data_IF_198318039517
#
_entry.id   IF_198318039517
#
_cell.length_a   1.000
_cell.length_b   1.000
_cell.length_c   1.000
_cell.angle_alpha   90.00
_cell.angle_beta   90.00
_cell.angle_gamma   90.00
#
_symmetry.space_group_name_H-M   'P 1'
#
loop_
_entity.id
_entity.type
_entity.pdbx_description
1 polymer ?
#
# COMPACT_ATOMS: atom_id res chain seq x y z
N UNK A 1 -3.96 12.13 24.83
CA UNK A 1 -5.27 12.58 23.82
C UNK A 1 -5.63 11.43 23.91
N UNK A 2 -7.35 11.54 24.44
CA UNK A 2 -8.28 10.89 25.04
C UNK A 2 -9.00 9.68 23.90
N UNK A 3 -9.24 8.83 24.55
CA UNK A 3 -9.78 7.61 23.62
C UNK A 3 -10.73 7.70 23.15
N UNK A 4 -11.73 8.87 23.12
CA UNK A 4 -13.09 9.17 22.68
C UNK A 4 -12.08 9.58 20.87
N UNK A 5 -10.81 10.35 20.67
CA UNK A 5 -10.87 10.58 19.71
C UNK A 5 -10.57 9.74 18.37
N UNK A 6 -10.20 8.34 19.24
CA UNK A 6 -10.15 7.11 18.27
C UNK A 6 -11.45 6.36 17.66
N UNK A 7 -12.48 6.75 18.78
CA UNK A 7 -13.71 6.58 18.25
C UNK A 7 -14.66 7.07 17.59
N UNK A 8 -13.87 9.01 17.06
CA UNK A 8 -14.66 9.37 16.27
C UNK A 8 -13.56 9.06 14.73
N UNK A 9 -13.22 7.98 14.70
CA UNK A 9 -12.32 8.28 13.00
C UNK A 9 -13.98 8.49 12.26
N UNK A 10 -14.98 7.99 12.23
CA UNK A 10 -16.40 8.61 11.36
C UNK A 10 -16.38 9.82 10.75
N UNK A 11 -15.26 10.61 11.41
CA UNK A 11 -15.72 12.39 10.97
C UNK A 11 -14.46 13.27 10.17
N UNK A 12 -15.68 13.23 8.93
CA UNK A 12 -15.37 14.61 7.96
C UNK A 12 -15.40 14.09 6.87
N UNK A 13 -15.75 13.30 6.32
CA UNK A 13 -16.42 13.24 4.95
C UNK A 13 -15.92 14.74 3.86
N UNK A 14 -16.46 15.87 4.38
CA UNK A 14 -16.51 17.23 3.77
C UNK A 14 -15.12 17.99 4.23
N UNK A 15 -13.84 17.51 4.93
CA UNK A 15 -12.83 18.09 5.27
C UNK A 15 -11.15 17.27 3.98
N UNK A 16 -11.69 15.83 3.75
CA UNK A 16 -11.04 15.30 2.90
C UNK A 16 -11.06 15.49 1.65
N UNK A 17 -12.44 15.72 0.87
CA UNK A 17 -12.85 16.58 -0.42
C UNK A 17 -12.43 17.94 -0.88
N UNK A 18 -12.32 18.68 0.24
CA UNK A 18 -11.50 19.86 0.27
C UNK A 18 -9.96 20.04 0.15
N UNK A 19 -9.62 19.12 0.58
CA UNK A 19 -8.15 19.13 0.31
C UNK A 19 -7.91 17.86 -0.64
N UNK A 20 -8.11 17.40 -0.87
CA UNK A 20 -7.83 16.48 -2.87
C UNK A 20 -8.33 17.37 -3.98
N UNK A 21 -9.58 18.27 -3.33
CA UNK A 21 -9.65 19.38 -4.88
C UNK A 21 -8.85 20.17 -5.49
N UNK A 22 -7.31 20.69 -4.14
CA UNK A 22 -6.89 22.04 -4.50
C UNK A 22 -5.82 21.77 -5.42
N UNK A 23 -5.67 20.08 -6.00
CA UNK A 23 -4.32 19.81 -6.61
C UNK A 23 -4.61 19.50 -8.29
N UNK A 24 -6.13 19.48 -8.66
CA UNK A 24 -6.67 18.88 -10.06
C UNK A 24 -6.58 20.04 -11.16
N UNK A 25 -6.05 21.45 -11.13
CA UNK A 25 -6.37 22.03 -12.00
C UNK A 25 -5.32 22.23 -12.67
N UNK A 26 -4.52 21.49 -13.47
CA UNK A 26 -3.31 21.10 -14.49
C UNK A 26 -3.03 20.69 -15.25
N UNK A 27 -3.53 20.86 -16.53
CA UNK A 27 -3.61 20.58 -18.21
C UNK A 27 -3.89 18.64 -18.61
N UNK A 28 -5.04 19.05 -18.96
CA UNK A 28 -5.14 17.73 -20.35
C UNK A 28 -4.21 17.78 -21.52
N UNK A 29 -2.65 17.64 -21.31
CA UNK A 29 -2.40 17.44 -22.62
C UNK A 29 -2.78 15.88 -22.54
N UNK A 30 -3.13 16.02 -24.15
CA UNK A 30 -3.81 15.00 -24.51
C UNK A 30 -2.46 14.01 -25.53
N UNK A 31 -1.93 13.00 -24.67
CA UNK A 31 -0.90 12.04 -25.40
C UNK A 31 -1.75 10.95 -25.71
N UNK A 32 -1.45 10.96 -27.44
CA UNK A 32 -1.98 10.24 -28.49
C UNK A 32 -2.11 8.73 -28.06
N UNK A 33 -3.01 7.98 -27.39
CA UNK A 33 -2.69 6.39 -26.82
C UNK A 33 -2.83 5.29 -27.98
N UNK A 34 -1.92 4.73 -28.47
CA UNK A 34 -2.09 4.35 -29.28
C UNK A 34 -2.06 2.72 -28.74
N UNK A 35 -2.97 1.96 -29.88
CA UNK A 35 -3.97 0.20 -29.57
C UNK A 35 -4.56 0.16 -28.39
N UNK A 36 -5.91 0.44 -28.99
CA UNK A 36 -6.84 -0.29 -28.58
C UNK A 36 -6.87 -1.99 -28.63
N UNK A 37 -6.60 -2.73 -27.14
CA UNK A 37 -7.00 -4.04 -26.97
C UNK A 37 -8.09 -4.03 -26.71
N UNK A 38 -8.82 -4.36 -27.42
CA UNK A 38 -10.43 -4.65 -26.78
C UNK A 38 -10.67 -5.91 -26.16
N UNK A 39 -11.01 -5.17 -24.85
CA UNK A 39 -11.40 -6.35 -24.23
C UNK A 39 -12.72 -6.91 -24.48
N UNK A 40 -13.16 -7.89 -24.06
CA UNK A 40 -14.07 -9.04 -24.49
C UNK A 40 -15.50 -8.71 -24.76
N UNK A 41 -15.65 -8.52 -26.03
CA UNK A 41 -16.98 -8.08 -26.65
C UNK A 41 -18.00 -9.19 -26.28
N UNK A 42 -19.19 -8.33 -25.50
CA UNK A 42 -20.35 -9.11 -24.67
C UNK A 42 -20.48 -8.69 -22.92
N UNK A 43 -19.29 -7.18 -22.70
CA UNK A 43 -20.14 -6.93 -21.27
C UNK A 43 -21.14 -5.74 -21.11
N UNK A 44 -21.90 -5.23 -22.43
CA UNK A 44 -22.63 -4.35 -22.67
C UNK A 44 -23.86 -4.44 -21.67
N UNK A 45 -24.24 -5.51 -21.10
CA UNK A 45 -25.54 -5.44 -20.28
C UNK A 45 -24.99 -5.53 -18.50
N UNK A 46 -23.94 -5.75 -18.69
CA UNK A 46 -22.98 -5.55 -17.23
C UNK A 46 -22.72 -4.85 -16.49
N UNK A 47 -22.76 -4.31 -15.05
CA UNK A 47 -22.78 -3.73 -14.35
C UNK A 47 -21.29 -3.63 -13.16
N UNK A 48 -20.59 -2.88 -13.03
CA UNK A 48 -19.36 -3.22 -12.21
C UNK A 48 -19.43 -2.35 -11.10
N UNK A 49 -19.64 -2.70 -9.72
CA UNK A 49 -19.37 -2.14 -7.85
C UNK A 49 -18.11 -2.41 -7.50
N UNK A 50 -17.38 -1.84 -7.34
CA UNK A 50 -15.67 -1.80 -6.91
C UNK A 50 -15.76 -1.71 -5.54
N UNK A 51 -15.28 -1.77 -4.37
CA UNK A 51 -15.13 -0.90 -3.18
C UNK A 51 -13.27 -1.14 -2.61
N UNK A 52 -12.33 -0.13 -2.48
CA UNK A 52 -11.21 -0.10 -2.56
C UNK A 52 -10.73 0.93 -1.74
N UNK A 53 -9.39 1.37 -1.75
CA UNK A 53 -8.61 2.83 -1.06
C UNK A 53 -9.09 3.91 -2.57
N UNK A 54 -9.16 5.08 -1.76
CA UNK A 54 -9.11 6.47 -2.91
C UNK A 54 -7.96 6.14 -3.70
N UNK A 55 -6.71 5.11 -3.55
CA UNK A 55 -5.45 5.40 -4.66
C UNK A 55 -6.04 4.60 -5.66
N UNK A 56 -7.05 3.42 -5.77
CA UNK A 56 -7.06 2.88 -6.60
C UNK A 56 -8.62 2.69 -7.21
N UNK A 57 -9.69 3.13 -6.47
CA UNK A 57 -10.65 3.68 -6.71
C UNK A 57 -10.51 5.24 -7.32
N UNK A 58 -10.35 5.47 -8.27
CA UNK A 58 -10.65 6.93 -9.13
C UNK A 58 -11.02 6.98 -9.76
N UNK A 59 -12.15 7.98 -10.41
CA UNK A 59 -12.88 8.44 -11.26
C UNK A 59 -12.23 8.01 -12.91
N UNK A 60 -11.42 8.29 -13.27
CA UNK A 60 -10.65 8.45 -14.15
C UNK A 60 -10.30 6.60 -14.26
N UNK A 61 -10.02 6.23 -13.68
CA UNK A 61 -9.53 4.89 -13.59
C UNK A 61 -10.74 3.87 -13.99
N UNK A 62 -11.89 4.07 -13.34
CA UNK A 62 -13.40 3.51 -13.51
C UNK A 62 -14.25 4.06 -14.98
N UNK A 63 -13.88 5.42 -15.28
CA UNK A 63 -14.37 5.68 -16.32
C UNK A 63 -13.43 5.03 -17.69
N UNK A 64 -12.03 5.38 -17.61
CA UNK A 64 -11.14 4.27 -18.72
C UNK A 64 -11.69 2.95 -18.60
N UNK A 65 -11.59 2.10 -17.40
CA UNK A 65 -12.50 0.71 -17.42
C UNK A 65 -13.22 0.60 -18.64
N UNK A 66 -14.50 1.82 -17.80
CA UNK A 66 -16.30 1.56 -19.11
C UNK A 66 -15.86 2.08 -20.57
N UNK A 67 -15.02 2.62 -20.95
CA UNK A 67 -15.16 3.49 -21.85
C UNK A 67 -14.44 1.80 -23.08
N UNK A 68 -13.51 1.34 -22.35
CA UNK A 68 -12.93 0.16 -23.14
C UNK A 68 -13.43 -1.28 -23.20
N UNK A 69 -14.43 -1.22 -21.77
CA UNK A 69 -14.73 -2.78 -21.36
C UNK A 69 -16.20 -2.86 -22.04
N UNK A 70 -16.78 -1.51 -22.33
CA UNK A 70 -17.92 -1.64 -23.09
C UNK A 70 -19.02 -1.79 -21.98
N UNK A 71 -18.71 -1.88 -21.07
CA UNK A 71 -19.84 -2.11 -19.40
C UNK A 71 -20.62 -1.25 -19.53
N UNK A 72 -22.34 -1.47 -18.88
CA UNK A 72 -23.01 -0.20 -19.15
C UNK A 72 -23.11 0.51 -17.94
N UNK A 73 -22.05 -0.01 -16.78
CA UNK A 73 -22.42 0.63 -15.64
C UNK A 73 -20.69 0.03 -14.91
N UNK A 74 -20.20 1.46 -14.31
CA UNK A 74 -18.93 1.43 -13.36
C UNK A 74 -19.50 1.76 -12.02
N UNK A 75 -19.32 1.72 -10.90
CA UNK A 75 -19.04 2.83 -9.36
C UNK A 75 -18.20 2.01 -8.88
N UNK A 76 -17.42 2.95 -7.97
CA UNK A 76 -16.47 2.80 -6.83
C UNK A 76 -17.05 3.27 -5.42
N UNK A 77 -16.81 3.14 -4.49
CA UNK A 77 -16.59 3.55 -3.13
C UNK A 77 -15.02 3.38 -2.93
N UNK A 78 -15.08 4.61 -2.51
CA UNK A 78 -13.64 5.19 -1.09
C UNK A 78 -13.77 4.33 -0.09
N UNK A 79 -12.96 3.56 0.86
CA UNK A 79 -13.00 3.31 1.94
C UNK A 79 -11.63 2.47 2.54
N UNK A 80 -11.46 2.58 3.66
CA UNK A 80 -10.35 2.05 4.12
C UNK A 80 -10.79 0.55 4.85
N UNK A 81 -10.11 -0.76 4.22
CA UNK A 81 -9.72 -1.94 4.82
C UNK A 81 -10.57 -2.92 5.61
N UNK A 82 -10.57 -2.02 7.00
CA UNK A 82 -11.60 -2.54 8.09
C UNK A 82 -12.74 -2.02 7.92
N UNK A 83 -13.50 -1.28 7.06
CA UNK A 83 -14.53 -0.94 6.85
C UNK A 83 -15.32 -1.83 5.94
N UNK A 84 -14.75 -2.10 4.88
CA UNK A 84 -14.98 -2.69 4.02
C UNK A 84 -14.71 -4.65 4.20
N UNK A 85 -13.91 -5.07 4.74
CA UNK A 85 -13.83 -6.25 5.52
C UNK A 85 -15.09 -6.24 6.22
N UNK A 86 -15.40 -5.63 7.36
CA UNK A 86 -17.02 -5.29 8.27
C UNK A 86 -18.29 -5.60 7.27
N UNK A 87 -18.04 -4.95 6.06
CA UNK A 87 -19.10 -4.82 5.14
C UNK A 87 -19.56 -6.22 4.64
N UNK A 88 -18.54 -7.05 4.31
CA UNK A 88 -17.89 -8.11 3.29
C UNK A 88 -18.45 -9.18 4.27
N UNK A 89 -17.70 -8.74 5.30
CA UNK A 89 -17.94 -10.12 6.68
C UNK A 89 -19.57 -10.63 7.24
N UNK A 90 -20.21 -8.91 7.21
CA UNK A 90 -21.77 -8.82 7.34
C UNK A 90 -22.36 -9.33 6.77
N UNK A 91 -22.21 -9.43 4.93
CA UNK A 91 -23.04 -9.85 3.89
C UNK A 91 -23.68 -8.71 3.47
N UNK A 92 -23.21 -7.43 4.14
CA UNK A 92 -24.06 -6.42 3.69
C UNK A 92 -23.47 -5.78 2.28
N UNK A 93 -21.89 -5.98 1.77
CA UNK A 93 -21.50 -5.57 0.76
C UNK A 93 -22.35 -5.65 -0.54
N UNK A 94 -22.76 -4.86 -1.02
CA UNK A 94 -23.24 -4.62 -2.59
C UNK A 94 -22.74 -4.42 -4.01
N UNK A 95 -21.28 -4.73 -3.68
CA UNK A 95 -20.08 -4.68 -4.72
C UNK A 95 -19.68 -5.78 -5.18
N UNK A 96 -19.08 -6.42 -6.66
CA UNK A 96 -18.93 -7.38 -7.32
C UNK A 96 -17.31 -7.52 -7.23
N UNK A 97 -16.45 -6.57 -6.79
CA UNK A 97 -15.14 -6.22 -6.55
C UNK A 97 -14.69 -6.05 -5.39
N UNK A 98 -14.28 -7.19 -4.16
CA UNK A 98 -13.78 -6.50 -2.65
C UNK A 98 -11.97 -5.73 -2.93
N UNK A 99 -11.80 -4.68 -3.46
CA UNK A 99 -10.28 -4.63 -3.00
C UNK A 99 -9.48 -4.80 -1.65
N UNK A 100 -8.70 -5.27 -1.71
CA UNK A 100 -8.09 -6.05 -0.44
C UNK A 100 -6.70 -5.47 0.07
N UNK A 101 -5.82 -5.82 0.60
CA UNK A 101 -4.79 -6.21 0.63
C UNK A 101 -4.08 -7.57 1.57
N UNK A 102 -3.01 -8.14 1.02
CA UNK A 102 -2.92 -9.65 1.06
C UNK A 102 -3.05 -10.07 2.53
N UNK A 103 -2.03 -9.46 3.81
CA UNK A 103 -2.32 -9.83 5.16
C UNK A 103 -3.85 -10.06 5.34
N UNK A 104 -4.60 -9.32 4.96
CA UNK A 104 -6.31 -9.15 5.22
C UNK A 104 -7.06 -10.83 4.94
N UNK A 105 -6.18 -11.42 3.62
CA UNK A 105 -7.31 -12.82 2.73
C UNK A 105 -6.92 -13.50 3.74
N UNK A 106 -6.42 -14.18 4.67
CA UNK A 106 -6.92 -15.22 5.50
C UNK A 106 -8.07 -15.34 6.13
N UNK A 107 -8.26 -14.24 6.85
CA UNK A 107 -9.97 -14.09 7.53
C UNK A 107 -11.26 -13.76 6.34
N UNK A 108 -10.59 -13.57 5.31
CA UNK A 108 -12.15 -13.53 4.46
C UNK A 108 -12.07 -14.74 3.80
N UNK A 109 -10.76 -15.56 3.54
CA UNK A 109 -10.74 -17.10 2.49
C UNK A 109 -11.85 -18.05 3.72
N UNK A 110 -11.98 -17.95 5.00
CA UNK A 110 -12.26 -19.02 6.02
C UNK A 110 -14.16 -18.46 5.69
N UNK A 111 -14.41 -17.62 5.54
CA UNK A 111 -15.89 -16.87 5.20
C UNK A 111 -16.77 -17.70 4.23
N UNK A 112 -15.79 -18.04 3.30
CA UNK A 112 -16.43 -18.27 2.15
C UNK A 112 -16.90 -16.68 0.76
N UNK A 113 -16.46 -15.66 1.62
CA UNK A 113 -17.12 -14.40 1.16
C UNK A 113 -16.46 -14.03 -0.60
N UNK A 114 -15.38 -14.47 -0.46
CA UNK A 114 -14.62 -14.62 -2.00
C UNK A 114 -14.35 -15.58 -2.48
N UNK A 115 -14.44 -15.35 -4.16
CA UNK A 115 -14.12 -16.95 -5.08
C UNK A 115 -12.73 -16.36 -5.86
N UNK A 116 -12.24 -17.39 -6.05
CA UNK A 116 -11.38 -17.28 -6.72
C UNK A 116 -11.54 -17.16 -8.38
N UNK A 117 -10.28 -15.99 -9.07
CA UNK A 117 -10.18 -15.76 -10.25
C UNK A 117 -9.09 -16.71 -11.13
N UNK A 118 -9.81 -17.33 -12.16
CA UNK A 118 -8.54 -18.01 -12.83
C UNK A 118 -7.64 -17.44 -13.44
N UNK A 119 -6.83 -17.88 -13.78
CA UNK A 119 -5.65 -16.72 -14.38
C UNK A 119 -5.40 -17.25 -15.84
N UNK A 120 -5.86 -18.00 -16.38
CA UNK A 120 -6.54 -18.56 -17.88
C UNK A 120 -7.85 -17.83 -18.23
N UNK A 121 -8.72 -16.64 -18.00
CA UNK A 121 -9.58 -16.17 -17.60
C UNK A 121 -8.88 -15.05 -18.27
N UNK A 122 -7.79 -13.98 -17.80
CA UNK A 122 -6.83 -12.84 -17.95
C UNK A 122 -5.91 -12.83 -18.97
N UNK A 123 -6.03 -12.17 -19.98
CA UNK A 123 -5.25 -12.02 -21.07
C UNK A 123 -3.63 -11.34 -20.50
N UNK A 124 -4.22 -10.65 -19.47
CA UNK A 124 -2.58 -9.84 -19.24
C UNK A 124 -1.80 -10.71 -18.27
N UNK A 125 -2.24 -11.81 -17.84
CA UNK A 125 -1.67 -12.09 -16.69
C UNK A 125 -0.11 -13.28 -16.62
N UNK A 126 0.00 -13.13 -18.04
CA UNK A 126 1.11 -13.76 -18.60
C UNK A 126 2.56 -12.56 -18.66
N UNK A 127 2.37 -10.95 -18.26
CA UNK A 127 3.02 -10.45 -18.05
C UNK A 127 2.88 -10.09 -16.73
N UNK A 128 2.91 -10.88 -15.69
CA UNK A 128 2.68 -10.51 -14.43
C UNK A 128 4.10 -10.68 -13.58
N UNK A 129 5.03 -9.86 -13.03
CA UNK A 129 6.04 -10.08 -12.35
C UNK A 129 6.07 -11.09 -11.21
N UNK A 130 7.67 -11.53 -11.31
CA UNK A 130 8.24 -13.05 -10.97
C UNK A 130 7.84 -12.77 -9.26
N UNK A 131 7.90 -11.83 -8.70
CA UNK A 131 7.40 -11.31 -7.39
C UNK A 131 6.45 -12.23 -6.74
N UNK A 132 4.70 -12.20 -8.00
CA UNK A 132 3.71 -12.39 -7.39
C UNK A 132 3.96 -13.93 -8.23
N UNK A 133 4.64 -14.75 -8.39
CA UNK A 133 4.34 -16.40 -8.84
C UNK A 133 5.71 -17.08 -8.22
N UNK A 134 6.75 -16.29 -7.65
CA UNK A 134 7.78 -17.17 -7.42
C UNK A 134 8.34 -16.59 -6.08
N UNK A 135 8.14 -17.43 -5.50
CA UNK A 135 8.96 -17.07 -3.91
C UNK A 135 10.66 -16.63 -4.13
N UNK A 136 10.98 -16.14 -3.03
CA UNK A 136 12.31 -15.89 -3.06
C UNK A 136 13.05 -16.94 -1.72
N UNK A 137 13.92 -17.71 -1.91
CA UNK A 137 13.97 -18.82 -1.41
C UNK A 137 15.04 -18.64 -0.07
N UNK A 138 15.04 -17.23 0.28
CA UNK A 138 15.29 -16.78 1.22
C UNK A 138 14.26 -17.00 2.68
N UNK A 139 13.33 -16.83 2.33
CA UNK A 139 11.97 -16.89 3.19
C UNK A 139 11.06 -17.86 2.88
N UNK A 140 10.51 -18.45 3.66
CA UNK A 140 9.37 -19.75 3.75
C UNK A 140 8.42 -18.90 2.49
N UNK A 141 7.48 -19.51 1.78
CA UNK A 141 6.95 -19.07 0.73
C UNK A 141 5.61 -18.63 1.18
N UNK A 142 4.89 -18.65 2.52
CA UNK A 142 3.88 -18.76 3.10
C UNK A 142 3.66 -17.62 3.73
N UNK A 143 5.33 -16.99 4.17
CA UNK A 143 5.21 -15.66 4.22
C UNK A 143 5.94 -14.19 3.66
N UNK A 144 5.18 -15.23 2.17
CA UNK A 144 5.31 -13.83 0.55
C UNK A 144 4.39 -13.76 -0.01
N UNK A 145 4.05 -12.75 -0.47
CA UNK A 145 3.10 -12.28 -1.23
C UNK A 145 2.39 -13.14 -2.28
N UNK A 146 3.44 -14.09 -2.76
CA UNK A 146 3.12 -15.22 -3.51
C UNK A 146 2.60 -16.69 -2.64
N UNK A 147 2.69 -16.23 -1.02
CA UNK A 147 2.08 -17.66 -0.69
C UNK A 147 0.44 -16.95 0.08
N UNK A 148 0.22 -15.62 -0.39
CA UNK A 148 -0.93 -15.10 0.40
C UNK A 148 -2.15 -15.67 -1.23
N UNK A 149 -1.59 -14.94 -1.89
CA UNK A 149 -2.73 -14.81 -2.84
C UNK A 149 -3.42 -15.70 -3.68
N UNK A 150 -2.30 -17.01 -3.85
CA UNK A 150 -2.43 -17.91 -4.84
C UNK A 150 -3.82 -18.83 -3.67
N UNK A 151 -4.81 -19.75 -4.29
CA UNK A 151 -6.11 -21.04 -4.26
C UNK A 151 -5.06 -21.74 -3.39
N UNK A 152 -4.00 -22.22 -4.24
CA UNK A 152 -3.45 -23.52 -4.35
C UNK A 152 -1.86 -23.30 -4.89
N UNK A 153 -1.31 -24.26 -4.75
CA UNK A 153 0.42 -24.61 -5.45
C UNK A 153 0.42 -24.38 -7.06
N UNK A 154 -0.78 -25.11 -7.48
CA UNK A 154 -0.88 -25.07 -9.10
C UNK A 154 -0.84 -23.51 -9.68
N UNK A 155 -1.15 -22.36 -8.94
CA UNK A 155 -0.85 -21.45 -9.72
C UNK A 155 -2.30 -21.39 -10.80
N UNK A 156 -3.00 -21.91 -10.86
CA UNK A 156 -4.39 -21.77 -11.70
C UNK A 156 -5.16 -20.95 -11.02
N UNK A 157 -5.44 -20.44 -10.13
CA UNK A 157 -6.49 -19.56 -9.20
C UNK A 157 -5.78 -18.49 -8.87
N UNK A 158 -6.29 -17.32 -8.20
CA UNK A 158 -6.20 -16.34 -7.16
C UNK A 158 -7.58 -15.91 -6.35
N UNK A 159 -6.96 -15.83 -4.98
CA UNK A 159 -7.65 -15.44 -4.37
C UNK A 159 -7.89 -13.79 -4.31
N UNK A 160 -6.75 -13.16 -4.57
CA UNK A 160 -6.80 -11.80 -5.18
C UNK A 160 -5.49 -11.58 -6.13
N UNK A 161 -6.17 -10.87 -7.31
CA UNK A 161 -5.28 -10.39 -8.22
C UNK A 161 -5.07 -9.16 -8.11
N UNK A 162 -3.19 -9.10 -7.93
CA UNK A 162 -2.61 -8.06 -7.38
C UNK A 162 -2.97 -6.81 -8.49
N UNK A 163 -2.99 -5.26 -7.77
CA UNK A 163 -3.21 -4.39 -8.59
C UNK A 163 -2.31 -3.06 -8.35
N UNK A 164 -1.15 -3.24 -6.72
CA UNK A 164 -0.24 -2.44 -6.51
C UNK A 164 0.33 -2.99 -5.56
N UNK A 165 1.34 -2.69 -5.89
CA UNK A 165 2.28 -3.18 -3.99
C UNK A 165 3.53 -2.01 -3.91
N UNK A 166 3.75 -2.24 -3.11
CA UNK A 166 5.22 -1.09 -2.47
C UNK A 166 5.91 -1.93 -1.33
N UNK A 167 7.31 -1.03 -1.37
CA UNK A 167 7.94 -1.49 -0.22
C UNK A 167 8.12 0.09 0.48
N UNK A 168 7.75 0.00 1.67
CA UNK A 168 7.31 1.04 2.70
C UNK A 168 8.94 1.28 3.81
N UNK A 169 8.92 2.37 4.15
CA UNK A 169 10.55 2.73 4.82
C UNK A 169 10.10 3.59 5.80
N UNK A 170 10.34 4.75 6.29
CA UNK A 170 10.74 6.13 7.29
C UNK A 170 10.94 7.27 5.99
N UNK A 171 9.37 7.86 6.10
CA UNK A 171 9.99 9.36 5.26
C UNK A 171 10.02 10.33 6.75
N UNK A 172 11.04 11.23 6.09
CA UNK A 172 11.90 12.38 6.89
C UNK A 172 12.41 13.01 6.22
N UNK A 173 12.38 14.75 7.15
CA UNK A 173 12.77 15.48 6.54
C UNK A 173 14.39 16.08 6.89
N UNK A 174 14.83 15.89 5.47
CA UNK A 174 16.28 15.96 5.15
C UNK A 174 17.15 17.22 5.62
N UNK A 175 16.40 18.27 5.93
CA UNK A 175 16.68 19.66 6.45
C UNK A 175 16.83 19.77 8.13
N UNK A 176 16.74 18.32 8.79
CA UNK A 176 16.42 18.64 10.20
C UNK A 176 17.31 17.07 10.66
N UNK A 177 17.23 16.31 9.98
CA UNK A 177 17.56 14.86 10.07
C UNK A 177 18.38 14.49 9.11
N UNK A 178 20.24 13.48 8.93
CA UNK A 178 20.71 13.29 7.91
C UNK A 178 20.10 11.99 7.57
N UNK A 179 20.59 11.56 6.07
CA UNK A 179 20.30 10.45 5.75
C UNK A 179 21.01 9.63 6.36
N UNK A 180 21.91 9.36 7.02
CA UNK A 180 22.60 7.84 7.55
C UNK A 180 21.85 7.94 9.02
N UNK A 181 21.23 9.01 9.75
CA UNK A 181 20.45 8.87 10.90
C UNK A 181 19.17 8.35 10.77
N UNK A 182 18.19 8.55 9.50
CA UNK A 182 17.03 8.12 8.94
C UNK A 182 17.63 6.21 8.20
N UNK A 183 18.44 6.29 8.19
CA UNK A 183 18.65 5.04 7.60
C UNK A 183 18.80 3.78 8.49
N UNK A 184 17.58 3.95 9.57
CA UNK A 184 17.28 2.43 10.53
C UNK A 184 15.90 2.90 10.69
N UNK A 185 15.25 1.77 11.02
CA UNK A 185 14.28 1.70 11.48
C UNK A 185 14.51 2.40 13.37
N UNK A 186 15.79 1.74 13.39
CA UNK A 186 15.75 2.25 15.26
C UNK A 186 15.77 3.69 15.39
N UNK A 187 15.70 4.75 14.42
CA UNK A 187 15.54 5.70 14.29
C UNK A 187 14.07 6.51 15.33
N UNK A 188 13.09 5.23 14.64
CA UNK A 188 11.41 6.23 14.95
C UNK A 188 11.62 6.33 16.81
N UNK A 189 12.62 5.16 17.34
CA UNK A 189 12.32 4.89 18.61
C UNK A 189 13.64 5.77 19.85
N UNK A 190 14.48 6.56 18.73
CA UNK A 190 15.77 6.85 19.47
C UNK A 190 15.42 8.33 20.04
N UNK A 191 15.88 8.39 21.47
CA UNK A 191 15.68 9.01 22.63
C UNK A 191 16.22 10.73 21.95
N UNK A 192 17.27 10.99 20.84
CA UNK A 192 17.58 12.10 20.34
C UNK A 192 16.08 12.64 19.26
N UNK A 193 15.12 11.89 18.83
CA UNK A 193 14.55 12.40 18.43
C UNK A 193 12.54 12.71 18.70
N UNK A 194 12.99 12.18 20.64
CA UNK A 194 11.99 12.49 21.21
C UNK A 194 11.11 13.38 20.95
N UNK A 195 9.54 13.34 20.59
CA UNK A 195 8.29 13.75 20.97
C UNK A 195 8.55 14.08 19.21
N UNK A 196 9.23 14.08 18.33
CA UNK A 196 9.33 14.31 16.68
C UNK A 196 8.88 13.19 15.75
N UNK A 197 8.73 11.84 16.05
CA UNK A 197 8.44 10.79 15.88
C UNK A 197 7.18 10.28 15.38
N UNK A 198 6.70 9.67 14.37
CA UNK A 198 5.52 8.91 13.90
C UNK A 198 5.27 7.64 13.78
N UNK A 199 4.31 7.10 14.70
CA UNK A 199 3.91 5.60 14.35
C UNK A 199 3.01 5.52 13.57
N UNK A 200 2.53 4.72 13.14
CA UNK A 200 1.15 3.69 12.37
C UNK A 200 0.71 3.68 13.44
N UNK A 201 -0.76 3.77 13.42
CA UNK A 201 -2.10 3.30 14.28
C UNK A 201 -2.48 1.63 13.58
N UNK A 202 -2.15 1.01 12.87
CA UNK A 202 -1.98 -0.27 12.15
C UNK A 202 -1.36 -0.98 13.34
N UNK A 203 -2.41 -2.11 13.65
CA UNK A 203 -1.13 -2.84 15.30
C UNK A 203 -0.10 -3.77 13.97
N UNK A 204 -0.33 -4.27 13.11
CA UNK A 204 0.36 -5.48 12.13
C UNK A 204 1.47 -4.49 11.93
N UNK A 205 1.57 -3.38 11.04
CA UNK A 205 2.65 -2.37 10.97
C UNK A 205 3.42 -1.77 12.07
N UNK A 206 3.03 -1.45 13.18
CA UNK A 206 3.78 -0.40 14.16
C UNK A 206 4.48 -1.72 14.91
N UNK A 207 3.77 -3.19 15.48
CA UNK A 207 4.26 -4.26 15.36
C UNK A 207 5.68 -4.41 14.86
N UNK A 208 5.57 -4.41 13.30
CA UNK A 208 6.39 -5.25 12.67
C UNK A 208 7.39 -4.17 12.50
N UNK A 209 7.19 -3.31 12.66
CA UNK A 209 8.31 -1.66 12.38
C UNK A 209 9.35 -1.67 14.08
N UNK A 210 8.35 -1.81 15.11
CA UNK A 210 8.77 -1.85 16.24
C UNK A 210 10.06 -3.54 16.70
N UNK A 211 9.73 -4.65 15.92
CA UNK A 211 10.63 -5.78 16.22
C UNK A 211 11.70 -5.64 15.07
N UNK A 212 11.66 -5.06 13.88
CA UNK A 212 12.71 -4.65 12.99
C UNK A 212 13.64 -3.57 13.93
N UNK A 213 13.28 -2.79 14.79
CA UNK A 213 13.97 -1.33 14.79
C UNK A 213 14.46 -2.81 16.58
N UNK A 214 14.01 -3.35 17.17
CA UNK A 214 14.74 -4.34 18.23
C UNK A 214 15.39 -5.52 18.10
N UNK A 215 14.90 -5.84 16.79
CA UNK A 215 16.13 -7.10 16.14
C UNK A 215 17.46 -5.97 16.15
N UNK A 216 17.53 -5.08 14.73
CA UNK A 216 18.47 -3.87 14.98
C UNK A 216 19.77 -3.83 16.02
N UNK A 217 17.91 -3.40 17.06
CA UNK A 217 19.28 -2.94 19.03
C UNK A 217 19.58 -4.26 19.14
N UNK A 218 19.18 -5.31 19.19
CA UNK A 218 19.72 -6.74 19.18
C UNK A 218 19.23 -7.26 20.71
N UNK A 219 17.43 -6.66 20.73
CA UNK A 219 17.00 -6.98 21.62
C UNK A 219 16.01 -8.12 21.59
N UNK A 220 15.45 -8.28 20.01
CA UNK A 220 15.11 -9.37 19.48
C UNK A 220 15.98 -10.01 18.71
N UNK A 221 15.39 -11.50 18.30
CA UNK A 221 15.75 -12.71 17.06
C UNK A 221 15.03 -12.69 16.36
N UNK A 222 13.90 -12.47 15.73
CA UNK A 222 12.98 -12.27 15.18
C UNK A 222 13.12 -12.51 13.91
N UNK A 223 13.54 -13.58 13.09
CA UNK A 223 13.57 -13.69 11.39
C UNK A 223 12.35 -13.20 10.27
N UNK A 224 10.95 -13.50 11.11
CA UNK A 224 10.14 -12.75 10.15
C UNK A 224 9.44 -11.83 11.02
N UNK A 225 9.83 -10.84 10.83
CA UNK A 225 9.25 -9.08 11.81
C UNK A 225 7.12 -9.28 11.30
N UNK A 226 6.99 -9.78 10.39
CA UNK A 226 5.48 -10.00 9.98
C UNK A 226 4.81 -10.85 10.81
N UNK A 227 5.17 -11.66 11.08
CA UNK A 227 4.90 -12.92 12.32
C UNK A 227 5.71 -13.16 13.56
N UNK A 228 5.59 -12.46 14.47
CA UNK A 228 6.38 -12.73 15.74
C UNK A 228 5.72 -13.74 16.14
N UNK A 229 6.26 -14.41 17.56
CA UNK A 229 5.57 -15.76 18.26
C UNK A 229 5.54 -14.53 19.52
N UNK A 230 4.28 -15.14 20.71
CA UNK A 230 3.81 -14.20 21.92
C UNK A 230 4.70 -13.77 22.45
N UNK A 231 5.95 -14.40 23.24
CA UNK A 231 7.12 -13.74 23.58
C UNK A 231 7.46 -12.61 22.89
N UNK A 232 7.97 -12.65 21.58
CA UNK A 232 8.41 -11.57 21.03
C UNK A 232 7.47 -10.43 21.01
N UNK A 233 5.92 -10.55 20.42
CA UNK A 233 5.18 -9.93 20.81
C UNK A 233 5.13 -8.90 22.09
N UNK A 234 5.22 -9.77 23.44
CA UNK A 234 5.31 -9.28 24.91
C UNK A 234 6.32 -7.98 24.92
N UNK A 235 7.35 -8.81 24.32
CA UNK A 235 8.52 -7.88 24.55
C UNK A 235 8.62 -6.55 24.00
N UNK A 236 7.96 -6.97 22.27
CA UNK A 236 7.62 -5.43 21.22
C UNK A 236 6.55 -4.68 21.82
N UNK A 237 5.51 -5.43 23.02
CA UNK A 237 4.34 -4.33 23.53
C UNK A 237 5.37 -3.89 24.91
N UNK A 238 5.84 -4.27 25.42
CA UNK A 238 6.42 -3.49 26.34
C UNK A 238 7.13 -2.48 25.66
N UNK A 239 8.26 -2.40 24.96
CA UNK A 239 9.11 -1.72 24.48
C UNK A 239 8.26 -0.58 24.33
N UNK A 240 7.31 -0.53 22.84
CA UNK A 240 6.13 0.43 22.86
C UNK A 240 5.47 1.25 23.54
N UNK A 241 5.59 0.65 25.04
CA UNK A 241 4.59 1.23 25.87
C UNK A 241 5.71 2.19 26.75
N UNK A 242 6.94 2.00 26.85
CA UNK A 242 8.33 2.40 27.34
C UNK A 242 8.24 3.54 26.80
N UNK A 243 8.11 3.38 24.98
CA UNK A 243 8.68 4.18 24.53
C UNK A 243 7.14 5.60 24.58
N UNK A 244 6.30 5.17 24.06
CA UNK A 244 5.18 5.85 24.83
C UNK A 244 4.98 6.96 26.13
N UNK A 245 5.50 6.06 27.32
CA UNK A 245 5.56 6.69 28.29
C UNK A 245 6.47 7.90 28.39
N UNK A 246 7.47 7.50 27.92
CA UNK A 246 8.55 8.03 27.40
C UNK A 246 8.69 9.59 26.61
N UNK A 247 7.24 9.55 25.72
CA UNK A 247 7.01 10.66 24.87
C UNK A 247 7.03 11.02 23.93
N UNK A 248 8.20 9.70 23.24
CA UNK A 248 8.77 9.75 21.84
C UNK A 248 8.33 9.82 20.79
N UNK A 249 6.64 9.78 21.10
CA UNK A 249 5.96 9.75 19.61
C UNK A 249 5.30 10.68 19.50
N UNK A 250 5.13 12.13 18.59
CA UNK A 250 4.54 13.23 18.08
C UNK A 250 3.06 12.82 18.36
N UNK A 251 2.96 11.77 17.34
CA UNK A 251 1.70 10.99 16.91
C UNK A 251 1.47 9.97 16.95
N UNK A 252 0.63 9.04 16.79
CA UNK A 252 0.18 7.53 16.26
C UNK A 252 -0.87 8.31 15.45
N UNK A 253 -0.12 8.38 14.14
CA UNK A 253 -1.22 8.28 12.86
C UNK A 253 -1.95 7.25 12.10
N UNK A 254 -3.09 7.97 11.73
CA UNK A 254 -3.48 6.89 11.32
C UNK A 254 -4.68 7.29 9.49
N UNK A 255 -4.34 8.59 9.49
CA UNK A 255 -5.05 9.59 8.75
C UNK A 255 -3.93 9.81 7.67
N UNK A 256 -3.81 9.95 6.03
CA UNK A 256 -3.20 9.84 5.22
C UNK A 256 -3.02 11.74 5.28
N UNK A 257 -4.06 12.10 5.47
CA UNK A 257 -3.40 14.30 5.51
C UNK A 257 -2.95 14.68 6.99
N UNK A 258 -3.86 13.77 7.18
CA UNK A 258 -2.54 14.23 8.91
C UNK A 258 -1.30 14.03 8.88
N UNK A 259 -0.78 12.71 8.29
CA UNK A 259 0.62 12.31 7.92
C UNK A 259 1.14 13.42 7.29
N UNK A 260 0.40 13.41 5.92
CA UNK A 260 1.43 14.96 5.17
C UNK A 260 1.50 16.11 6.05
N UNK A 261 0.59 16.49 6.69
CA UNK A 261 0.61 18.20 7.89
C UNK A 261 1.58 18.08 8.61
N UNK A 262 1.64 16.75 9.43
CA UNK A 262 2.66 16.81 10.72
C UNK A 262 4.25 16.23 9.67
N UNK A 263 4.43 15.91 8.70
CA UNK A 263 5.53 16.15 7.88
C UNK A 263 5.70 17.26 7.04
N UNK A 264 5.44 18.10 6.82
CA UNK A 264 4.81 19.21 6.01
C UNK A 264 5.35 20.19 6.98
N UNK A 265 4.95 20.76 8.23
CA UNK A 265 5.11 21.52 9.58
C UNK A 265 6.54 21.38 10.02
N UNK A 266 7.08 20.19 9.72
CA UNK A 266 7.78 19.69 10.63
C UNK A 266 7.64 19.23 11.86
N UNK A 267 6.23 19.43 12.63
CA UNK A 267 5.88 18.84 13.99
C UNK A 267 6.20 17.29 13.98
N UNK A 268 6.57 16.69 13.01
CA UNK A 268 7.23 15.07 13.13
C UNK A 268 7.55 15.46 12.13
N UNK A 269 9.37 14.77 12.32
CA UNK A 269 10.46 14.80 11.49
C UNK A 269 11.38 13.44 11.19
N UNK A 270 10.02 12.42 11.50
CA UNK A 270 10.78 11.18 10.99
C UNK A 270 9.19 10.41 11.12
N UNK A 271 8.76 9.58 10.45
CA UNK A 271 7.63 8.58 10.50
C UNK A 271 7.90 7.61 9.19
N UNK A 272 7.37 5.93 10.11
CA UNK A 272 6.73 4.82 8.95
C UNK A 272 6.03 6.14 8.08
N UNK A 273 5.88 6.03 6.57
CA UNK A 273 5.45 6.39 5.98
C UNK A 273 4.85 5.96 4.80
N UNK A 274 4.25 6.28 3.69
CA UNK A 274 3.52 5.42 2.65
C UNK A 274 4.15 6.64 1.35
N UNK A 275 4.58 6.32 0.57
CA UNK A 275 5.92 6.97 -0.68
C UNK A 275 5.16 7.84 -0.67
N UNK A 276 3.15 7.83 -1.37
CA UNK A 276 2.61 9.18 -1.56
C UNK A 276 2.51 10.57 -0.82
N UNK A 277 2.76 9.84 0.90
CA UNK A 277 2.86 10.85 1.48
C UNK A 277 3.82 12.12 1.70
N UNK A 278 5.41 10.81 1.25
CA UNK A 278 6.36 11.54 1.32
C UNK A 278 6.73 12.36 0.00
N UNK A 279 5.55 12.56 -1.31
CA UNK A 279 5.50 13.13 -2.62
C UNK A 279 4.61 14.22 -2.37
N UNK A 280 3.42 14.00 -1.49
CA UNK A 280 2.75 14.85 -1.19
C UNK A 280 3.22 16.25 -0.25
N UNK A 281 3.98 15.58 0.42
CA UNK A 281 5.17 16.69 1.26
C UNK A 281 5.90 17.54 -0.18
N UNK A 282 6.91 17.18 -0.99
CA UNK A 282 7.38 17.77 -1.98
C UNK A 282 6.59 18.36 -2.71
N UNK A 283 5.34 17.97 -3.28
CA UNK A 283 4.21 18.61 -3.92
C UNK A 283 4.21 20.19 -3.15
N UNK A 284 4.39 20.37 -2.13
CA UNK A 284 4.31 21.58 -0.99
C UNK A 284 5.19 22.38 -0.97
N UNK A 285 6.13 21.62 -1.88
CA UNK A 285 7.74 22.89 -1.66
C UNK A 285 8.58 22.53 -0.49
N UNK A 286 8.16 21.84 0.11
CA UNK A 286 8.85 21.27 1.47
C UNK A 286 9.93 19.87 1.26
N UNK A 287 10.86 19.93 1.56
CA UNK A 287 11.75 19.22 2.05
C UNK A 287 10.75 17.65 2.83
N UNK A 288 11.01 16.72 2.14
CA UNK A 288 10.74 15.20 2.58
C UNK A 288 11.73 13.95 1.73
N UNK A 289 11.69 13.22 2.10
CA UNK A 289 12.49 12.25 1.13
C UNK A 289 12.06 10.45 1.85
N UNK A 290 12.64 9.65 1.15
CA UNK A 290 12.39 8.50 1.79
C UNK A 290 13.46 7.50 2.10
N UNK A 291 13.71 6.99 3.37
CA UNK A 291 14.73 6.49 4.21
C UNK A 291 15.19 5.12 2.89
N UNK A 292 16.26 4.91 3.13
CA UNK A 292 16.88 3.83 2.57
C UNK A 292 17.07 2.59 4.24
N UNK A 293 16.39 1.78 4.36
CA UNK A 293 16.40 1.79 6.23
C UNK A 293 17.61 0.25 5.57
N UNK A 294 19.00 -0.02 6.41
CA UNK A 294 19.21 -0.74 6.36
C UNK A 294 18.80 -2.25 6.78
N UNK A 295 17.87 -2.39 7.73
CA UNK A 295 17.01 -3.61 7.74
C UNK A 295 16.35 -3.94 7.04
N UNK A 296 15.93 -2.94 5.83
CA UNK A 296 15.07 -3.07 5.08
C UNK A 296 14.21 -2.22 4.92
N UNK A 297 12.80 -2.71 3.94
CA UNK A 297 11.49 -2.80 3.54
C UNK A 297 10.39 -3.61 4.20
N UNK A 298 9.40 -2.81 4.85
CA UNK A 298 8.34 -3.54 4.59
C UNK A 298 7.56 -3.83 3.33
N UNK A 299 7.29 -4.70 2.97
CA UNK A 299 6.79 -5.26 1.53
C UNK A 299 5.31 -5.07 1.74
N UNK A 300 4.53 -5.08 0.72
CA UNK A 300 2.64 -5.08 0.48
C UNK A 300 2.27 -5.33 -0.99
N UNK A 301 1.24 -5.89 -0.53
CA UNK A 301 0.47 -5.83 -1.87
C UNK A 301 -1.25 -5.95 -1.86
N UNK A 302 -1.76 -4.43 -2.32
CA UNK A 302 -3.25 -5.22 -2.62
C UNK A 302 -3.55 -5.51 -3.92
N UNK A 303 -4.96 -5.91 -4.25
CA UNK A 303 -5.54 -6.52 -5.41
C UNK A 303 -7.40 -6.40 -5.37
N UNK A 304 -7.52 -6.82 -6.24
CA UNK A 304 -9.18 -7.39 -6.56
C UNK A 304 -9.42 -8.83 -5.95
N UNK A 305 -10.61 -8.79 -5.76
CA UNK A 305 -11.10 -10.21 -4.96
C UNK A 305 -12.42 -10.00 -5.19
N UNK A 306 -12.99 -10.96 -6.19
CA UNK A 306 -14.30 -11.35 -6.66
C UNK A 306 -15.04 -12.08 -5.28
N UNK A 307 -16.60 -10.83 -5.51
CA UNK A 307 -17.54 -10.93 -3.72
C UNK A 307 -17.98 -12.12 -4.21
N UNK A 308 -18.52 -13.53 -3.66
CA UNK A 308 -19.14 -14.57 -3.99
C UNK A 308 -20.45 -14.64 -4.25
N UNK A 309 -20.72 -15.02 -4.99
CA UNK A 309 -22.14 -14.59 -5.76
C UNK A 309 -22.07 -13.61 -6.52
N UNK A 310 -21.28 -12.65 -7.22
CA UNK A 310 -21.70 -11.94 -7.80
C UNK A 310 -22.27 -12.10 -9.28
N UNK A 311 -23.29 -11.32 -9.91
CA UNK A 311 -24.14 -12.25 -11.20
C UNK A 311 -23.01 -11.25 -12.35
N UNK A 312 -21.76 -10.68 -11.82
CA UNK A 312 -21.10 -9.97 -12.77
C UNK A 312 -20.09 -10.19 -12.72
N UNK A 313 -19.38 -12.01 -12.67
CA UNK A 313 -17.76 -12.12 -12.66
C UNK A 313 -17.33 -12.09 -13.96
N UNK A 314 -17.87 -11.71 -14.89
CA UNK A 314 -16.89 -11.42 -16.50
C UNK A 314 -16.62 -10.36 -16.08
N UNK A 315 -17.41 -9.05 -15.69
CA UNK A 315 -16.77 -7.59 -15.75
C UNK A 315 -15.95 -7.15 -14.66
N UNK A 316 -15.96 -8.80 -13.66
CA UNK A 316 -15.19 -8.86 -12.45
C UNK A 316 -13.45 -8.90 -13.09
N UNK A 317 -13.57 -10.11 -13.68
CA UNK A 317 -12.35 -10.64 -14.40
C UNK A 317 -11.96 -9.51 -15.58
N UNK A 318 -12.49 -8.79 -16.25
CA UNK A 318 -11.78 -7.98 -16.88
C UNK A 318 -11.53 -6.79 -16.39
N UNK A 319 -12.35 -6.41 -15.17
CA UNK A 319 -11.39 -5.34 -14.33
C UNK A 319 -10.05 -5.91 -14.10
N UNK A 320 -10.39 -6.94 -13.19
CA UNK A 320 -8.75 -7.42 -12.74
C UNK A 320 -7.70 -7.78 -13.83
N UNK A 321 -8.10 -7.96 -15.47
CA UNK A 321 -6.87 -7.83 -16.21
C UNK A 321 -6.67 -6.47 -16.60
N UNK A 322 -7.81 -5.15 -17.06
CA UNK A 322 -7.58 -3.90 -17.15
C UNK A 322 -6.63 -3.19 -16.17
N UNK A 323 -6.59 -3.80 -14.94
CA UNK A 323 -4.62 -3.87 -14.09
C UNK A 323 -3.97 -3.92 -14.41
N UNK A 324 -3.90 -5.57 -15.00
CA UNK A 324 -2.91 -6.01 -15.58
C UNK A 324 -2.33 -5.19 -16.83
N UNK A 325 -3.05 -4.49 -17.78
CA UNK A 325 -3.18 -3.98 -19.05
C UNK A 325 -2.01 -3.25 -19.28
N UNK A 326 -1.68 -2.28 -17.97
CA UNK A 326 -0.75 -1.19 -17.98
C UNK A 326 -0.76 0.26 -17.67
N UNK A 327 -2.24 0.80 -18.37
CA UNK A 327 -2.05 2.24 -18.43
C UNK A 327 -3.01 2.66 -16.96
N UNK A 328 -3.46 1.44 -16.29
CA UNK A 328 -4.90 2.32 -15.10
C UNK A 328 -3.76 2.30 -13.83
N UNK A 329 -2.66 1.46 -13.89
CA UNK A 329 -1.53 1.54 -12.77
C UNK A 329 -0.19 2.78 -13.36
N UNK A 330 -0.43 3.45 -14.24
CA UNK A 330 0.18 5.14 -14.15
C UNK A 330 -0.09 5.79 -13.17
N UNK A 331 -1.26 5.78 -13.06
CA UNK A 331 -2.16 6.74 -11.93
C UNK A 331 -1.55 6.45 -10.80
N UNK A 332 -1.03 5.13 -10.10
CA UNK A 332 -0.14 4.35 -9.13
C UNK A 332 0.90 5.21 -8.74
N UNK A 333 1.62 4.41 -10.10
CA UNK A 333 3.26 4.51 -10.32
C UNK A 333 3.51 6.10 -10.22
N UNK A 334 2.32 6.53 -10.61
CA UNK A 334 3.34 8.38 -10.40
C UNK A 334 3.12 9.13 -8.97
N UNK A 335 2.41 8.06 -8.02
CA UNK A 335 2.39 8.64 -6.62
C UNK A 335 3.37 7.64 -5.88
N UNK A 336 4.53 7.03 -6.81
CA UNK A 336 5.64 6.46 -6.00
C UNK A 336 5.44 4.72 -5.70
N UNK A 337 3.81 4.08 -5.95
CA UNK A 337 3.89 2.65 -6.09
C UNK A 337 4.00 2.14 -7.48
N UNK A 338 4.05 0.76 -7.32
CA UNK A 338 4.87 -0.39 -8.55
C UNK A 338 3.57 -1.37 -8.70
N UNK A 339 3.47 -1.15 -10.12
CA UNK A 339 2.54 -2.23 -10.93
C UNK A 339 3.05 -3.46 -10.58
N UNK A 340 2.54 -4.42 -11.03
CA UNK A 340 2.45 -5.79 -10.38
C UNK A 340 2.88 -6.58 -11.72
N UNK A 341 2.30 -5.44 -13.30
CA UNK A 341 2.43 -6.19 -14.30
C UNK A 341 3.79 -5.67 -15.14
N UNK A 342 4.69 -5.82 -16.18
CA UNK A 342 5.67 -5.92 -16.87
C UNK A 342 4.65 -4.99 -17.70
N UNK A 343 3.98 -4.81 -18.31
CA UNK A 343 2.84 -3.49 -19.18
C UNK A 343 2.62 -2.26 -19.04
N UNK A 344 3.31 -2.16 -17.84
CA UNK A 344 3.56 -0.65 -17.49
C UNK A 344 4.78 -0.11 -17.88
N UNK A 345 5.27 -0.58 -18.39
CA UNK A 345 7.10 0.03 -19.11
C UNK A 345 6.50 0.35 -20.67
N UNK A 346 5.37 -0.29 -21.71
CA UNK A 346 5.03 0.27 -22.20
C UNK A 346 3.96 1.09 -22.71
N UNK A 347 3.08 1.07 -21.53
CA UNK A 347 1.95 2.82 -20.85
C UNK A 347 2.53 3.47 -20.49
N UNK A 348 3.35 3.22 -19.90
CA UNK A 348 4.21 4.80 -18.86
C UNK A 348 5.10 5.11 -20.13
N UNK A 349 4.88 6.91 -20.14
CA UNK A 349 6.31 7.13 -20.68
C UNK A 349 7.77 7.21 -20.18
N UNK A 350 8.34 7.23 -21.58
CA UNK A 350 9.98 6.18 -21.03
C UNK A 350 10.41 7.11 -20.07
N UNK A 351 10.49 8.47 -19.84
CA UNK A 351 11.38 8.91 -18.99
C UNK A 351 11.03 9.08 -17.48
N UNK A 352 9.41 8.75 -17.34
CA UNK A 352 8.94 8.53 -16.25
C UNK A 352 9.03 7.06 -15.80
N UNK A 353 9.20 6.41 -16.66
CA UNK A 353 9.29 4.90 -16.08
C UNK A 353 10.68 4.41 -15.51
N UNK A 354 11.54 5.03 -16.23
CA UNK A 354 13.13 5.60 -16.25
C UNK A 354 13.47 5.32 -14.49
N UNK A 355 12.64 6.69 -14.25
CA UNK A 355 12.83 7.40 -13.14
C UNK A 355 11.87 6.73 -12.07
N UNK A 356 10.85 6.14 -12.13
CA UNK A 356 10.18 4.93 -11.41
C UNK A 356 10.75 3.64 -11.10
N UNK A 357 10.78 3.21 -12.37
CA UNK A 357 11.39 1.76 -12.48
C UNK A 357 12.79 1.47 -12.28
N UNK A 358 13.47 1.92 -13.06
CA UNK A 358 14.98 1.89 -13.46
C UNK A 358 15.52 2.88 -12.40
N UNK A 359 15.30 3.67 -11.57
CA UNK A 359 15.95 4.69 -10.91
C UNK A 359 16.60 5.54 -11.32
N UNK A 360 16.30 6.04 -12.86
CA UNK A 360 17.42 6.91 -13.12
C UNK A 360 16.78 8.25 -13.19
N UNK A 361 18.05 9.24 -13.12
CA UNK A 361 17.62 10.74 -12.76
C UNK A 361 16.28 11.66 -13.54
N UNK A 362 15.48 12.06 -12.99
CA UNK A 362 14.09 12.72 -13.46
C UNK A 362 14.33 13.54 -14.76
N UNK A 363 14.18 13.37 -15.81
CA UNK A 363 14.20 14.15 -16.91
C UNK A 363 12.63 15.44 -17.18
N UNK A 364 13.03 16.29 -17.18
CA UNK A 364 11.76 17.19 -18.14
C UNK A 364 11.66 18.82 -16.73
N UNK A 365 10.07 18.88 -16.60
CA UNK A 365 9.72 19.86 -16.19
C UNK A 365 9.32 19.31 -14.45
N UNK A 366 9.56 20.30 -13.39
CA UNK A 366 9.23 19.88 -12.15
C UNK A 366 8.37 19.40 -12.11
N UNK A 367 8.00 18.10 -11.45
CA UNK A 367 6.55 17.75 -11.22
C UNK A 367 6.17 17.20 -9.68
N UNK A 368 5.47 17.56 -9.27
CA UNK A 368 5.03 17.40 -7.83
C UNK A 368 6.16 17.37 -6.74
N UNK A 369 7.03 18.48 -7.04
CA UNK A 369 8.48 18.71 -6.24
C UNK A 369 9.77 17.82 -6.55
N UNK A 370 9.65 16.70 -7.59
CA UNK A 370 10.65 16.31 -8.35
C UNK A 370 10.91 17.09 -9.08
N UNK A 371 12.16 17.57 -9.13
CA UNK A 371 13.10 18.30 -10.06
C UNK A 371 13.92 17.80 -11.15
N UNK A 372 14.48 17.95 -12.24
CA UNK A 372 15.14 17.70 -12.89
C UNK A 372 16.56 17.35 -12.52
N UNK A 373 17.52 16.37 -12.18
CA UNK A 373 18.20 15.53 -12.28
C UNK A 373 17.94 14.60 -10.68
N UNK A 374 17.07 14.53 -10.14
CA UNK A 374 16.69 14.37 -8.78
C UNK A 374 16.70 12.36 -9.08
N UNK A 375 17.07 12.19 -8.61
CA UNK A 375 16.92 10.49 -8.39
C UNK A 375 15.47 9.73 -7.25
N UNK A 376 15.19 8.45 -6.93
CA UNK A 376 14.19 8.07 -6.61
C UNK A 376 14.71 7.88 -5.27
N UNK A 377 14.32 7.69 -4.56
CA UNK A 377 14.93 7.37 -3.06
C UNK A 377 14.56 6.37 -2.71
N UNK A 378 15.74 5.14 -2.73
CA UNK A 378 16.05 3.98 -2.47
C UNK A 378 16.28 3.56 -4.26
N UNK A 379 16.87 4.13 -5.24
CA UNK A 379 17.33 3.49 -6.24
C UNK A 379 15.71 2.76 -7.10
N UNK A 380 15.87 1.64 -8.20
CA UNK A 380 15.42 1.08 -8.81
C UNK A 380 14.48 0.18 -8.58
N UNK A 381 13.11 -0.32 -8.94
CA UNK A 381 12.71 -0.93 -8.35
C UNK A 381 13.36 -2.76 -7.72
N UNK A 382 14.06 -3.21 -8.84
CA UNK A 382 15.31 -4.06 -8.63
C UNK A 382 15.95 -3.67 -7.36
N UNK A 383 16.69 -2.68 -7.06
CA UNK A 383 17.60 -2.75 -5.83
C UNK A 383 16.77 -2.56 -4.31
N UNK A 384 15.43 -1.87 -5.15
CA UNK A 384 14.34 -2.02 -3.36
C UNK A 384 13.96 -3.24 -3.10
N UNK A 385 13.80 -4.04 -4.08
CA UNK A 385 13.14 -5.48 -3.85
C UNK A 385 13.85 -6.15 -3.22
N UNK A 386 15.44 -6.13 -3.14
CA UNK A 386 16.66 -6.59 -2.70
C UNK A 386 16.44 -6.61 -1.16
N UNK A 387 15.95 -5.45 -1.23
CA UNK A 387 15.91 -4.79 0.42
C UNK A 387 14.84 -4.92 1.00
N UNK A 388 13.75 -5.99 0.78
CA UNK A 388 12.85 -6.05 2.01
C UNK A 388 13.09 -6.83 2.81
N UNK A 389 13.01 -6.70 4.17
CA UNK A 389 12.77 -7.18 5.05
C UNK A 389 11.85 -8.15 5.77
N UNK A 390 10.74 -7.77 4.69
CA UNK A 390 9.24 -8.69 5.36
C UNK A 390 8.75 -8.32 4.76
N UNK A 391 7.70 -9.12 4.17
CA UNK A 391 5.96 -9.30 3.19
C UNK A 391 5.30 -9.17 4.57
N UNK A 392 4.31 -7.82 4.72
CA UNK A 392 3.28 -7.67 5.47
C UNK A 392 1.90 -8.79 5.08
N UNK A 393 1.87 -9.15 6.39
CA UNK A 393 1.13 -10.58 6.56
C UNK A 393 0.04 -10.74 7.87
N UNK A 394 -0.91 -11.56 7.98
CA UNK A 394 -1.54 -11.23 8.87
C UNK A 394 -0.60 -12.51 9.33
N UNK A 395 -0.29 -12.23 10.84
CA UNK A 395 0.32 -13.35 12.17
C UNK A 395 -0.32 -14.15 12.23
N UNK A 396 0.35 -15.18 13.02
CA UNK A 396 -0.63 -16.58 13.82
C UNK A 396 -0.72 -16.16 15.19
N UNK A 397 -0.34 -15.26 15.49
CA UNK A 397 -0.49 -14.89 17.04
C UNK A 397 -1.67 -13.09 17.04
N UNK A 398 -2.51 -13.54 16.17
CA UNK A 398 -2.76 -12.13 15.30
C UNK A 398 -3.59 -11.72 16.63
N UNK A 399 -4.74 -12.33 17.62
CA UNK A 399 -5.69 -11.94 18.77
C UNK A 399 -4.68 -11.76 19.85
N UNK A 400 -3.47 -12.25 20.50
CA UNK A 400 -2.53 -11.88 20.64
C UNK A 400 -2.15 -10.37 21.04
N UNK A 401 -1.56 -10.17 19.52
CA UNK A 401 -1.05 -8.70 18.96
C UNK A 401 -1.88 -7.97 19.34
N UNK A 402 -3.70 -8.07 18.65
CA UNK A 402 -4.22 -7.19 19.15
C UNK A 402 -4.42 -6.92 20.36
N UNK A 403 -4.82 -7.69 21.75
CA UNK A 403 -4.59 -7.29 23.11
C UNK A 403 -3.83 -6.32 23.36
N UNK A 404 -2.38 -6.81 23.10
CA UNK A 404 -1.33 -5.87 23.14
C UNK A 404 -0.90 -4.79 22.70
N UNK A 405 -1.77 -4.63 21.72
CA UNK A 405 -1.90 -3.36 21.19
C UNK A 405 -2.94 -2.25 22.06
N UNK A 406 -4.26 -2.95 22.19
CA UNK A 406 -5.42 -2.29 23.12
C UNK A 406 -4.27 -1.56 24.56
N UNK A 407 -3.51 -2.46 25.08
CA UNK A 407 -2.61 -2.16 26.20
C UNK A 407 -2.02 -1.39 25.79
N UNK A 408 -1.08 -1.56 24.94
CA UNK A 408 -0.44 0.09 24.16
C UNK A 408 -1.19 1.24 23.70
N UNK A 409 -2.36 1.35 23.30
CA UNK A 409 -3.04 2.30 23.68
C UNK A 409 -3.69 3.25 25.00
N UNK A 410 -3.73 2.25 25.71
CA UNK A 410 -4.53 2.59 27.19
C UNK A 410 -3.18 2.86 27.93
N UNK A 411 -1.54 2.70 27.98
CA UNK A 411 -0.80 3.42 28.43
C UNK A 411 -0.43 4.57 28.12
#
# INVERSE_FOLDING_TARGET
MSIDRIKNYHLSRRKFLASAGAGAAGMAVGVPWGAQQAFAAGLGDKELRTVGLSVTVQERILNDFKAKSGVKAVSGKADIFPNTQTELLAGTSAYDVWETIGERLPAVIATNKITPIATSAMKNWGNIRDTFTKADPKWDKKNQIVGQIWKDDTQKELWMVPTVYNYDSIGYRPDLVSAEEASTWTALFDKKFKGKTGLNVDPLIAFGEAVLAMNALGLLKVPNPGNPDKASIDEAAKFLVSKKKDGQFRALWGDFGELVNLLASGEMILADAWQPAVMAVKAQGKQCTYAVAKEGYRAWSIGNSAITGTPNMDAVVAYSDYWLSGPPAIAVSEQGYYSPTTNIKSAMDKDKYAFWYEGKPWKGATDRGIKEGDLRDGGSLETRAKNVAYWHQWPDEYDHLIKKWDEFLSA
#
